data_IF_006176933514
#
_entry.id   IF_006176933514
#
_cell.length_a   1.000
_cell.length_b   1.000
_cell.length_c   1.000
_cell.angle_alpha   90.00
_cell.angle_beta   90.00
_cell.angle_gamma   90.00
#
_symmetry.space_group_name_H-M   'P 1'
#
loop_
_entity.id
_entity.type
_entity.pdbx_description
1 polymer ?
#
# COMPACT_ATOMS: atom_id res chain seq x y z
N UNK A 1 -14.79 5.34 13.69
CA UNK A 1 -15.86 5.84 14.56
C UNK A 1 -15.72 6.90 15.71
N UNK A 2 -14.25 6.89 16.05
CA UNK A 2 -13.62 6.92 17.18
C UNK A 2 -13.44 8.31 17.19
N UNK A 3 -13.26 9.33 16.22
CA UNK A 3 -12.98 10.49 16.29
C UNK A 3 -14.23 11.69 16.66
N UNK A 4 -15.05 11.06 16.12
CA UNK A 4 -16.26 11.92 16.00
C UNK A 4 -17.63 11.18 17.20
N UNK A 5 -17.95 10.54 17.26
CA UNK A 5 -18.83 9.53 18.24
C UNK A 5 -18.03 8.95 19.50
N UNK A 6 -16.66 8.92 19.56
CA UNK A 6 -16.01 8.72 20.88
C UNK A 6 -15.67 9.91 21.86
N UNK A 7 -15.24 9.84 22.70
CA UNK A 7 -14.83 10.50 23.62
C UNK A 7 -13.82 11.49 24.14
N UNK A 8 -13.39 11.36 23.18
CA UNK A 8 -12.42 12.92 22.07
C UNK A 8 -12.69 13.95 21.96
N UNK A 9 -11.50 14.75 22.25
CA UNK A 9 -11.61 16.65 21.97
C UNK A 9 -12.64 16.80 21.06
N UNK A 10 -11.88 16.26 19.88
CA UNK A 10 -12.51 16.56 18.59
C UNK A 10 -13.74 16.19 18.46
N UNK A 11 -14.63 15.38 19.37
CA UNK A 11 -16.09 15.17 18.71
C UNK A 11 -16.73 16.41 19.31
N UNK A 12 -16.09 17.43 19.84
CA UNK A 12 -16.86 18.67 20.42
C UNK A 12 -16.55 19.98 19.53
N UNK A 13 -15.69 19.70 18.72
CA UNK A 13 -14.95 20.41 17.68
C UNK A 13 -15.74 21.41 16.27
N UNK A 14 -16.49 21.76 15.88
CA UNK A 14 -16.42 22.11 14.70
C UNK A 14 -15.19 22.16 13.48
N UNK A 15 -14.50 21.94 14.17
CA UNK A 15 -12.99 22.05 13.39
C UNK A 15 -12.27 21.19 13.29
N UNK A 16 -11.33 20.02 12.90
CA UNK A 16 -10.25 19.49 12.91
C UNK A 16 -9.18 20.04 12.04
N UNK A 17 -8.24 20.22 12.35
CA UNK A 17 -6.62 19.74 12.02
C UNK A 17 -6.10 18.74 11.43
N UNK A 18 -6.15 18.34 10.32
CA UNK A 18 -4.62 17.35 9.49
C UNK A 18 -3.92 17.77 8.98
N UNK A 19 -2.82 17.51 10.25
CA UNK A 19 -1.58 17.83 10.22
C UNK A 19 -0.54 16.65 9.08
N UNK A 20 0.44 17.22 8.16
CA UNK A 20 0.70 16.11 7.70
C UNK A 20 -0.22 15.60 6.21
N UNK A 21 -1.17 16.29 5.87
CA UNK A 21 -2.33 16.05 4.62
C UNK A 21 -2.40 17.00 3.85
N UNK A 22 -1.69 16.84 2.74
CA UNK A 22 -1.96 17.83 1.65
C UNK A 22 -3.18 18.07 1.10
N UNK A 23 -3.84 19.06 0.79
CA UNK A 23 -4.86 19.84 0.22
C UNK A 23 -5.22 18.51 -0.91
N UNK A 24 -4.36 18.72 -1.76
CA UNK A 24 -4.26 17.75 -2.81
C UNK A 24 -4.87 16.23 -2.86
N UNK A 25 -4.08 15.85 -1.44
CA UNK A 25 -4.14 14.05 -1.19
C UNK A 25 -5.88 14.20 -0.90
N UNK A 26 -6.23 14.91 0.35
CA UNK A 26 -7.27 14.86 0.60
C UNK A 26 -8.41 15.43 -0.67
N UNK A 27 -8.37 16.22 -1.68
CA UNK A 27 -9.64 15.74 -2.81
C UNK A 27 -10.00 14.86 -3.62
N UNK A 28 -8.26 13.97 -3.65
CA UNK A 28 -8.08 12.99 -4.49
C UNK A 28 -9.09 11.99 -3.92
N UNK A 29 -8.79 11.57 -2.11
CA UNK A 29 -8.86 10.43 -1.77
C UNK A 29 -11.33 10.88 -1.47
N UNK A 30 -11.35 12.37 -1.48
CA UNK A 30 -12.87 12.49 -1.33
C UNK A 30 -13.12 12.23 -2.41
N UNK A 31 -12.71 12.93 -4.21
CA UNK A 31 -13.54 12.40 -5.23
C UNK A 31 -13.55 10.74 -5.75
N UNK A 32 -12.72 10.16 -5.12
CA UNK A 32 -12.77 8.62 -4.81
C UNK A 32 -14.07 8.01 -4.13
N UNK A 33 -14.17 8.73 -3.21
CA UNK A 33 -15.19 7.97 -2.01
C UNK A 33 -16.62 8.49 -2.59
N UNK A 34 -16.56 9.91 -2.94
CA UNK A 34 -18.11 10.31 -3.12
C UNK A 34 -18.34 10.59 -4.59
N UNK A 35 -16.97 10.29 -5.35
CA UNK A 35 -18.03 10.56 -6.80
C UNK A 35 -17.00 9.24 -7.83
N UNK A 36 -16.75 8.73 -7.36
CA UNK A 36 -16.34 7.23 -7.95
C UNK A 36 -15.20 7.57 -9.00
N UNK A 37 -14.36 8.52 -8.73
CA UNK A 37 -13.33 8.91 -9.61
C UNK A 37 -12.56 7.76 -9.36
N UNK A 38 -11.50 7.11 -10.73
CA UNK A 38 -10.80 6.32 -11.18
C UNK A 38 -9.44 6.54 -10.78
N UNK A 39 -8.65 5.13 -10.14
CA UNK A 39 -7.48 5.13 -9.71
C UNK A 39 -6.35 5.41 -10.84
N UNK A 40 -5.41 6.28 -10.44
CA UNK A 40 -4.11 6.61 -11.65
C UNK A 40 -2.64 6.07 -10.78
N UNK A 41 -1.98 5.60 -11.16
CA UNK A 41 -0.62 4.91 -10.86
C UNK A 41 0.15 6.23 -10.26
N UNK A 42 -0.39 7.42 -10.83
CA UNK A 42 0.56 8.63 -10.39
C UNK A 42 -0.16 8.81 -8.94
N UNK A 43 -1.29 8.71 -8.33
CA UNK A 43 -2.13 9.11 -7.17
C UNK A 43 -2.07 7.85 -6.19
N UNK A 44 -2.18 6.75 -6.93
CA UNK A 44 -1.94 5.51 -6.21
C UNK A 44 -1.12 5.24 -4.59
N UNK A 45 -0.21 6.21 -4.57
CA UNK A 45 0.77 6.16 -3.67
C UNK A 45 0.38 7.16 -2.39
N UNK A 46 -0.02 8.06 -3.01
CA UNK A 46 -1.11 8.75 -1.88
C UNK A 46 -2.38 8.14 -1.07
N UNK A 47 -3.10 8.08 -2.20
CA UNK A 47 -4.41 6.70 -1.87
C UNK A 47 -4.06 6.02 -0.72
N UNK A 48 -3.05 5.11 -1.09
CA UNK A 48 -2.91 4.00 -0.12
C UNK A 48 -2.28 4.66 1.51
N UNK A 49 -1.50 5.71 0.92
CA UNK A 49 -1.27 6.64 2.55
C UNK A 49 -2.36 7.06 3.54
N UNK A 50 -3.05 7.81 2.51
CA UNK A 50 -4.39 8.32 3.51
C UNK A 50 -5.66 7.18 3.78
N UNK A 51 -5.75 6.09 2.99
CA UNK A 51 -6.80 5.06 3.10
C UNK A 51 -5.82 4.70 4.62
N UNK A 52 -4.97 4.14 4.53
CA UNK A 52 -3.71 3.30 5.74
C UNK A 52 -4.46 4.45 6.58
N UNK A 53 -3.87 5.57 6.70
CA UNK A 53 -3.82 6.75 7.70
C UNK A 53 -4.95 6.78 8.35
N UNK A 54 -6.19 6.53 7.77
CA UNK A 54 -7.63 6.99 8.21
C UNK A 54 -8.11 5.74 8.49
N UNK A 55 -7.62 4.75 8.76
CA UNK A 55 -8.63 3.57 8.50
C UNK A 55 -9.20 2.77 7.64
N UNK A 56 -9.09 3.56 6.38
CA UNK A 56 -10.22 3.12 4.77
C UNK A 56 -9.67 1.79 4.24
N UNK A 57 -10.39 0.79 5.09
CA UNK A 57 -10.02 -0.44 4.67
C UNK A 57 -10.60 -0.84 3.29
N UNK A 58 -11.55 -0.69 3.02
CA UNK A 58 -12.57 -0.77 2.03
C UNK A 58 -12.29 -0.10 0.49
N UNK A 59 -10.66 0.82 0.67
CA UNK A 59 -10.34 1.98 -0.30
C UNK A 59 -9.05 1.60 -0.33
N UNK A 60 -8.41 1.05 0.56
CA UNK A 60 -7.23 -0.23 0.72
C UNK A 60 -7.51 -1.21 -0.06
N UNK A 61 -8.58 -1.90 0.25
CA UNK A 61 -8.69 -3.39 -1.18
C UNK A 61 -9.16 -2.94 -2.96
N UNK A 62 -9.80 -1.81 -2.84
CA UNK A 62 -10.25 -1.62 -3.91
C UNK A 62 -8.79 -0.55 -4.86
N UNK A 63 -7.51 -0.22 -3.89
CA UNK A 63 -7.26 0.03 -4.65
C UNK A 63 -5.40 -1.00 -4.70
N UNK A 64 -5.89 -2.20 -3.96
CA UNK A 64 -5.24 -3.59 -4.28
C UNK A 64 -5.07 -3.73 -5.40
N UNK A 65 -7.05 -4.13 -5.60
CA UNK A 65 -7.30 -4.63 -6.77
C UNK A 65 -6.46 -3.91 -8.02
N UNK A 66 -6.74 -2.41 -7.92
CA UNK A 66 -5.97 -1.54 -9.35
C UNK A 66 -4.33 -1.82 -9.36
N UNK A 67 -4.10 -2.05 -8.05
CA UNK A 67 -2.53 -2.16 -8.50
C UNK A 67 -2.21 -3.81 -9.09
N UNK A 68 -3.00 -4.86 -8.24
CA UNK A 68 -2.76 -6.18 -9.02
C UNK A 68 -2.59 -5.76 -10.55
N UNK A 69 -3.99 -5.55 -11.14
CA UNK A 69 -5.41 -5.93 -12.34
C UNK A 69 -4.85 -4.72 -13.35
N UNK A 70 -4.90 -3.77 -12.77
CA UNK A 70 -4.38 -2.36 -14.14
C UNK A 70 -3.08 -1.39 -13.70
N UNK A 71 -2.88 -1.36 -12.85
CA UNK A 71 -1.51 -0.92 -12.79
C UNK A 71 -0.29 -1.44 -13.41
N UNK A 72 0.41 -0.17 -14.79
CA UNK A 72 1.39 -0.11 -14.79
C UNK A 72 2.81 -0.32 -13.86
N UNK A 73 2.68 -0.44 -12.56
CA UNK A 73 3.65 -0.89 -11.98
C UNK A 73 4.55 -1.72 -11.81
N UNK A 74 5.99 -1.67 -11.63
CA UNK A 74 7.24 -3.03 -12.14
C UNK A 74 6.72 -3.43 -10.93
N UNK A 75 7.01 -5.46 -10.90
CA UNK A 75 7.12 -6.00 -9.67
C UNK A 75 7.40 -5.62 -8.67
N UNK A 76 8.67 -4.93 -8.22
CA UNK A 76 9.08 -4.39 -7.00
C UNK A 76 8.59 -3.93 -6.56
N UNK A 77 8.06 -2.66 -7.25
CA UNK A 77 7.36 -1.30 -6.54
C UNK A 77 6.15 -2.20 -6.61
N UNK A 78 5.33 -2.97 -6.87
CA UNK A 78 4.53 -3.40 -6.58
C UNK A 78 4.31 -4.84 -5.09
N UNK A 79 5.86 -5.20 -4.77
CA UNK A 79 6.15 -5.84 -4.37
C UNK A 79 6.25 -4.96 -2.82
N UNK A 80 6.84 -3.66 -3.12
CA UNK A 80 7.24 -3.05 -1.35
C UNK A 80 5.63 -2.21 -1.21
N UNK A 81 4.86 -2.13 -2.43
CA UNK A 81 3.73 -1.45 -1.45
C UNK A 81 2.70 -2.82 -0.77
N UNK A 82 3.34 -3.35 -0.99
CA UNK A 82 2.21 -4.25 -0.64
C UNK A 82 2.22 -5.25 0.81
N UNK A 83 4.05 -5.10 0.76
CA UNK A 83 4.42 -5.06 2.41
C UNK A 83 4.10 -3.87 3.17
N UNK A 84 4.62 -2.83 2.80
CA UNK A 84 4.07 -1.36 3.14
C UNK A 84 2.79 -1.09 3.98
N UNK A 85 2.19 -1.14 3.08
CA UNK A 85 0.64 -1.36 3.33
C UNK A 85 0.26 -2.44 3.49
N UNK A 86 0.73 -3.62 3.84
CA UNK A 86 0.02 -4.45 4.56
C UNK A 86 -1.21 -5.40 3.19
N UNK A 87 -1.13 -5.49 2.18
CA UNK A 87 -1.84 -5.78 1.30
C UNK A 87 -1.46 -6.88 0.27
N UNK A 88 -2.11 -8.38 1.36
CA UNK A 88 -2.07 -9.73 0.72
C UNK A 88 -1.90 -10.00 -0.14
N UNK A 89 -3.33 -9.95 -0.65
CA UNK A 89 -3.48 -10.29 -2.37
C UNK A 89 -2.15 -10.08 -3.30
N UNK A 90 -1.80 -8.54 -2.81
CA UNK A 90 -1.03 -8.33 -3.64
C UNK A 90 0.68 -9.11 -3.77
N UNK A 91 0.59 -8.85 -2.10
CA UNK A 91 1.88 -9.46 -1.60
C UNK A 91 2.02 -10.92 -2.12
N UNK A 92 0.89 -12.10 -2.02
CA UNK A 92 0.92 -12.91 -2.79
C UNK A 92 1.29 -13.25 -3.92
N UNK A 93 0.68 -12.31 -5.09
CA UNK A 93 0.96 -12.37 -6.45
C UNK A 93 2.69 -11.59 -6.86
N UNK A 94 2.76 -10.75 -5.91
CA UNK A 94 3.89 -10.50 -6.46
C UNK A 94 4.98 -11.13 -5.67
N UNK A 95 4.98 -12.45 -4.41
CA UNK A 95 5.60 -13.77 -4.46
C UNK A 95 5.79 -15.09 -5.10
N UNK A 96 4.68 -14.99 -5.49
CA UNK A 96 4.27 -16.12 -6.57
C UNK A 96 5.30 -15.81 -8.23
N UNK A 97 5.31 -14.53 -8.40
CA UNK A 97 5.94 -14.12 -9.92
C UNK A 97 7.54 -13.52 -9.02
N UNK A 98 7.98 -14.00 -8.23
CA UNK A 98 9.12 -14.05 -7.84
C UNK A 98 9.84 -15.18 -7.37
N UNK A 99 10.57 -15.56 -8.92
CA UNK A 99 10.01 -17.29 -8.97
C UNK A 99 11.65 -17.36 -9.04
N UNK A 100 12.50 -16.61 -9.66
CA UNK A 100 14.01 -17.26 -9.35
C UNK A 100 15.07 -15.89 -9.12
N UNK A 101 15.57 -17.17 -8.90
CA UNK A 101 17.11 -16.36 -8.03
C UNK A 101 17.31 -14.73 -8.40
N UNK A 102 17.10 -15.04 -10.03
CA UNK A 102 17.53 -13.66 -10.72
C UNK A 102 16.90 -12.65 -10.11
N UNK A 103 15.20 -12.84 -9.94
CA UNK A 103 14.60 -11.43 -9.80
C UNK A 103 14.72 -11.37 -8.14
N UNK A 104 14.85 -12.19 -7.56
CA UNK A 104 15.39 -11.68 -6.26
C UNK A 104 16.49 -10.98 -5.56
N UNK A 105 17.89 -11.29 -6.48
CA UNK A 105 18.63 -10.99 -6.61
C UNK A 105 19.00 -9.21 -6.55
N UNK A 106 18.15 -9.02 -7.93
CA UNK A 106 17.68 -7.83 -8.00
C UNK A 106 16.84 -7.01 -7.89
N UNK A 107 16.00 -7.74 -7.02
CA UNK A 107 14.96 -6.92 -5.64
C UNK A 107 16.10 -6.69 -5.01
N UNK A 108 16.77 -7.30 -3.89
CA UNK A 108 17.91 -7.30 -2.76
C UNK A 108 18.39 -6.03 -3.15
N UNK A 109 19.02 -5.33 -4.43
CA UNK A 109 19.60 -4.23 -4.74
C UNK A 109 18.90 -2.97 -4.98
N UNK A 110 17.68 -3.06 -4.55
CA UNK A 110 17.08 -1.60 -4.21
C UNK A 110 17.03 -0.99 -2.96
N UNK A 111 17.24 0.31 -3.31
CA UNK A 111 17.13 1.02 -1.54
C UNK A 111 16.02 0.53 -0.52
N UNK A 112 15.26 0.49 -0.71
CA UNK A 112 13.87 0.04 -0.50
C UNK A 112 13.75 -1.30 0.11
N UNK A 113 14.42 -2.35 -0.03
CA UNK A 113 14.95 -3.48 0.39
C UNK A 113 15.26 -3.20 1.63
N UNK A 114 15.84 -2.44 2.32
CA UNK A 114 15.99 -2.09 3.48
C UNK A 114 14.66 -2.15 4.61
N UNK A 115 13.64 -1.83 4.34
CA UNK A 115 13.03 -1.06 5.08
C UNK A 115 11.51 -2.54 4.65
N UNK A 116 11.88 -3.15 4.02
CA UNK A 116 11.30 -4.47 3.61
C UNK A 116 10.88 -5.43 5.14
N UNK A 117 9.64 -5.55 5.76
CA UNK A 117 9.84 -6.42 6.99
C UNK A 117 10.63 -7.83 7.08
N UNK A 118 10.77 -7.73 8.55
CA UNK A 118 11.48 -9.03 8.37
C UNK A 118 10.93 -10.35 8.45
N UNK A 119 9.77 -10.52 8.56
CA UNK A 119 8.75 -11.44 7.96
C UNK A 119 8.54 -11.62 6.15
N UNK A 120 8.42 -11.05 5.94
CA UNK A 120 8.65 -10.78 3.89
C UNK A 120 10.09 -11.24 3.97
N UNK A 121 11.10 -10.49 4.42
CA UNK A 121 12.42 -10.82 3.95
C UNK A 121 12.32 -12.57 4.82
N UNK A 122 12.17 -13.14 5.33
CA UNK A 122 12.28 -14.31 6.26
C UNK A 122 11.72 -15.15 5.00
N UNK A 123 10.95 -14.85 4.73
CA UNK A 123 9.76 -15.88 3.56
C UNK A 123 10.55 -15.66 2.07
N UNK A 124 11.22 -15.32 1.67
CA UNK A 124 11.63 -14.65 0.88
C UNK A 124 13.30 -15.70 0.93
N UNK A 125 13.77 -15.69 1.78
CA UNK A 125 15.00 -16.12 2.31
C UNK A 125 14.85 -17.44 1.52
N UNK A 126 13.63 -18.00 2.36
CA UNK A 126 13.02 -19.71 2.77
C UNK A 126 13.16 -20.00 0.76
N UNK A 127 11.95 -19.25 0.14
CA UNK A 127 11.64 -19.06 -0.96
C UNK A 127 12.31 -19.69 -2.08
N UNK A 128 14.24 -18.50 -1.65
CA UNK A 128 15.45 -18.53 -2.73
C UNK A 128 16.08 -19.74 -2.24
N UNK A 129 16.13 -20.49 -1.23
CA UNK A 129 16.44 -21.59 -1.16
C UNK A 129 15.74 -22.88 -1.93
N UNK A 130 14.69 -22.83 -2.13
CA UNK A 130 13.53 -23.95 -2.33
C UNK A 130 13.83 -23.68 -4.21
N UNK A 131 14.59 -22.85 -4.62
CA UNK A 131 14.62 -22.43 -6.17
C UNK A 131 15.56 -22.89 -6.60
N UNK A 132 15.50 -23.97 -7.57
CA UNK A 132 16.74 -24.37 -8.61
C UNK A 132 17.95 -23.37 -9.22
N UNK A 133 18.85 -23.76 -8.93
CA UNK A 133 19.73 -22.89 -8.96
C UNK A 133 19.54 -22.45 -10.84
#
# INVERSE_FOLDING_TARGET
EALFFGEFRESNQSEVTLEDVTVEGMRIILNIVYYNQLFHDKTIKIVLKLADRFGMQNLLAEAENYIQRYSGLGLHQKFFLADRFHLPLLLDDCMTKLNTRKKIRELKKEDKFADVSASVKEELLDKSLKLKP
#
